data_IF_965774339580
#
_entry.id   IF_965774339580
#
_cell.length_a   1.000
_cell.length_b   1.000
_cell.length_c   1.000
_cell.angle_alpha   90.00
_cell.angle_beta   90.00
_cell.angle_gamma   90.00
#
_symmetry.space_group_name_H-M   'P 1'
#
loop_
_entity.id
_entity.type
_entity.pdbx_description
1 polymer ?
#
# COMPACT_ATOMS: atom_id res chain seq x y z
N UNK A 1 13.18 -0.77 -10.99
CA UNK A 1 11.82 -1.00 -10.09
C UNK A 1 10.58 0.02 -10.68
N UNK A 2 9.59 -0.34 -10.89
CA UNK A 2 8.12 0.16 -11.59
C UNK A 2 8.06 1.00 -10.30
N UNK A 3 7.10 2.10 -10.33
CA UNK A 3 6.69 3.13 -9.71
C UNK A 3 5.07 2.80 -9.80
N UNK A 4 4.74 2.39 -8.70
CA UNK A 4 3.31 1.40 -8.81
C UNK A 4 2.81 1.66 -7.76
N UNK A 5 1.67 1.57 -7.33
CA UNK A 5 0.82 1.98 -6.08
C UNK A 5 -0.01 0.70 -6.18
N UNK A 6 0.29 -0.69 -5.44
CA UNK A 6 -0.57 -1.75 -5.19
C UNK A 6 -2.20 -1.44 -4.51
N UNK A 7 -3.51 -0.99 -5.40
CA UNK A 7 -4.50 -1.59 -4.24
C UNK A 7 -4.66 -3.12 -4.12
N UNK A 8 -4.91 -3.59 -2.76
CA UNK A 8 -5.93 -4.69 -2.32
C UNK A 8 -7.19 -5.18 -1.82
N UNK A 9 -7.77 -5.76 -2.41
CA UNK A 9 -9.18 -5.93 -1.40
C UNK A 9 -9.15 -7.77 -1.61
N UNK A 10 -9.63 -8.02 -0.22
CA UNK A 10 -10.35 -9.13 0.04
C UNK A 10 -11.70 -9.35 -0.40
N UNK A 11 -11.31 -10.49 -1.11
CA UNK A 11 -12.67 -11.08 -1.81
C UNK A 11 -13.15 -12.39 -1.47
N UNK A 12 -12.88 -12.35 -0.24
CA UNK A 12 -13.29 -13.85 0.75
C UNK A 12 -14.58 -14.04 0.78
N UNK A 13 -15.32 -14.97 0.33
CA UNK A 13 -16.47 -15.28 1.11
C UNK A 13 -16.93 -15.68 2.35
N UNK A 14 -18.21 -15.44 2.68
CA UNK A 14 -18.63 -15.71 3.55
C UNK A 14 -18.60 -17.22 4.45
N UNK A 15 -18.32 -18.59 3.54
CA UNK A 15 -17.36 -19.83 4.19
C UNK A 15 -16.28 -19.59 3.69
N UNK A 16 -15.82 -18.49 3.84
CA UNK A 16 -14.16 -18.77 3.68
C UNK A 16 -13.61 -19.39 5.90
N UNK A 17 -13.11 -19.72 6.24
CA UNK A 17 -12.70 -20.48 7.36
C UNK A 17 -11.78 -18.87 8.22
N UNK A 18 -12.71 -18.62 9.09
CA UNK A 18 -11.57 -17.23 9.70
C UNK A 18 -10.09 -17.01 9.78
N UNK A 19 -9.52 -18.20 9.97
CA UNK A 19 -7.82 -18.63 10.04
C UNK A 19 -7.30 -18.37 8.87
N UNK A 20 -8.29 -18.52 7.29
CA UNK A 20 -7.48 -18.49 6.39
C UNK A 20 -7.84 -16.80 5.86
N UNK A 21 -9.13 -16.86 6.45
CA UNK A 21 -9.44 -14.80 5.95
C UNK A 21 -8.25 -14.49 6.66
N UNK A 22 -7.92 -13.88 8.05
CA UNK A 22 -6.77 -13.56 7.98
C UNK A 22 -5.48 -13.42 7.97
N UNK A 23 -4.97 -15.05 7.29
CA UNK A 23 -3.82 -15.04 6.63
C UNK A 23 -3.61 -14.59 5.53
N UNK A 24 -4.73 -14.74 4.57
CA UNK A 24 -4.73 -13.98 3.22
C UNK A 24 -4.94 -11.99 3.33
N UNK A 25 -5.74 -11.94 4.22
CA UNK A 25 -5.79 -10.24 4.49
C UNK A 25 -4.29 -9.48 5.07
N UNK A 26 -3.82 -10.29 5.93
CA UNK A 26 -1.84 -10.60 6.64
C UNK A 26 -1.62 -10.36 4.75
N UNK A 27 -1.20 -11.11 4.30
CA UNK A 27 -0.64 -10.80 2.91
C UNK A 27 -0.80 -9.98 2.00
N UNK A 28 -2.09 -9.21 1.54
CA UNK A 28 -2.97 -8.73 0.99
C UNK A 28 -2.21 -7.21 1.30
N UNK A 29 -2.47 -7.14 2.90
CA UNK A 29 -2.10 -5.94 3.54
C UNK A 29 -0.42 -5.20 3.21
N UNK A 30 0.58 -6.21 3.47
CA UNK A 30 1.95 -5.99 3.45
C UNK A 30 1.98 -6.17 2.10
N UNK A 31 1.51 -6.26 0.86
CA UNK A 31 1.37 -5.68 -0.88
C UNK A 31 1.30 -4.20 -0.97
N UNK A 32 0.18 -4.08 -0.40
CA UNK A 32 -0.53 -2.78 -0.55
C UNK A 32 0.53 -1.86 0.31
N UNK A 33 0.98 -2.08 1.61
CA UNK A 33 1.24 -1.16 2.60
C UNK A 33 3.26 -1.01 1.68
N UNK A 34 3.27 -2.06 1.68
CA UNK A 34 5.37 -1.62 0.69
C UNK A 34 4.96 -0.55 -0.41
N UNK A 35 4.12 -0.56 -1.17
CA UNK A 35 3.94 0.02 -2.06
C UNK A 35 3.46 1.78 -1.49
N UNK A 36 2.84 1.81 -0.68
CA UNK A 36 2.12 2.92 -0.48
C UNK A 36 0.64 2.91 -0.83
N UNK A 37 -0.37 1.58 -1.40
CA UNK A 37 -1.24 1.90 -1.26
C UNK A 37 -1.96 1.33 -0.44
N UNK A 38 -3.24 1.08 -0.93
CA UNK A 38 -4.76 0.63 0.52
C UNK A 38 -5.00 -0.74 0.29
N UNK A 39 -5.22 -1.58 1.33
CA UNK A 39 -5.73 -3.13 1.39
C UNK A 39 -6.98 -2.61 1.78
N UNK A 40 -8.23 -3.02 1.50
CA UNK A 40 -9.54 -3.17 1.69
C UNK A 40 -9.80 -4.55 2.20
N UNK A 41 -10.63 -4.38 3.41
CA UNK A 41 -11.42 -5.79 3.86
C UNK A 41 -12.63 -5.76 3.55
N UNK A 42 -13.60 -6.01 2.33
CA UNK A 42 -14.31 -5.72 2.16
C UNK A 42 -15.24 -7.28 1.70
N UNK A 43 -16.31 -7.38 2.59
CA UNK A 43 -17.24 -9.04 2.04
C UNK A 43 -17.83 -8.73 0.59
N UNK A 44 -17.57 -8.10 -0.05
CA UNK A 44 -18.36 -8.23 -1.42
C UNK A 44 -19.63 -7.11 -1.51
N UNK A 45 -20.02 -7.27 -2.33
CA UNK A 45 -21.19 -6.15 -2.32
C UNK A 45 -21.54 -4.77 -2.81
N UNK A 46 -22.76 -4.31 -1.57
CA UNK A 46 -22.26 -3.09 -2.33
C UNK A 46 -21.01 -1.73 -1.45
N UNK A 47 -20.82 -2.40 -0.16
CA UNK A 47 -19.44 -2.10 -0.04
C UNK A 47 -17.87 -2.19 -0.97
N UNK A 48 -17.91 -3.13 -2.04
CA UNK A 48 -16.86 -3.35 -2.84
C UNK A 48 -17.23 -2.20 -3.49
N UNK A 49 -18.67 -2.04 -4.67
CA UNK A 49 -18.25 -0.21 -4.64
C UNK A 49 -17.59 0.68 -3.88
N UNK A 50 -18.43 1.21 -3.11
CA UNK A 50 -17.07 2.05 -2.37
C UNK A 50 -16.40 1.94 -1.81
N UNK A 51 -15.80 0.43 -1.95
CA UNK A 51 -13.99 0.73 -2.13
C UNK A 51 -13.56 1.15 -3.16
N UNK A 52 -13.88 0.63 -4.45
CA UNK A 52 -13.70 0.70 -5.32
C UNK A 52 -13.97 2.29 -5.98
N UNK A 53 -14.49 2.87 -5.57
CA UNK A 53 -15.42 4.34 -5.38
C UNK A 53 -14.11 5.04 -4.61
N UNK A 54 -13.95 4.88 -3.28
CA UNK A 54 -12.98 5.46 -2.55
C UNK A 54 -11.92 5.41 -2.99
N UNK A 55 -11.14 4.58 -4.06
CA UNK A 55 -9.66 3.91 -4.70
C UNK A 55 -9.65 5.66 -5.72
N UNK A 56 -10.71 5.14 -6.17
CA UNK A 56 -10.45 6.30 -7.25
C UNK A 56 -10.13 7.30 -6.90
N UNK A 57 -11.22 7.95 -6.07
CA UNK A 57 -11.15 9.63 -5.63
C UNK A 57 -10.17 9.26 -4.76
N UNK A 58 -9.27 8.61 -4.52
CA UNK A 58 -7.71 8.58 -4.29
C UNK A 58 -6.62 9.00 -4.78
N UNK A 59 -6.90 8.09 -5.92
CA UNK A 59 -5.68 8.44 -7.57
C UNK A 59 -6.00 9.82 -7.76
N UNK A 60 -6.81 10.37 -8.12
CA UNK A 60 -7.22 11.93 -7.92
C UNK A 60 -6.27 12.89 -7.42
N UNK A 61 -5.38 12.43 -5.98
CA UNK A 61 -5.35 13.33 -5.32
C UNK A 61 -3.72 12.40 -4.35
N UNK A 62 -3.35 12.29 -5.63
CA UNK A 62 -2.01 11.65 -5.67
C UNK A 62 -0.88 13.01 -6.02
N UNK A 63 0.17 12.53 -4.58
CA UNK A 63 1.79 13.53 -5.09
C UNK A 63 3.05 12.78 -5.34
N UNK A 64 3.59 13.30 -6.34
CA UNK A 64 4.60 12.89 -6.47
C UNK A 64 5.96 13.21 -5.93
N UNK A 65 6.96 12.59 -4.64
CA UNK A 65 7.87 13.46 -4.62
C UNK A 65 9.43 12.60 -4.81
N UNK A 66 10.20 12.93 -5.36
CA UNK A 66 11.69 12.22 -5.62
C UNK A 66 12.62 12.53 -4.57
N UNK A 67 12.90 11.20 -3.69
CA UNK A 67 14.01 11.35 -3.22
C UNK A 67 15.53 10.31 -4.18
N UNK A 68 16.45 11.24 -4.04
CA UNK A 68 17.73 11.21 -4.23
C UNK A 68 18.90 10.62 -2.98
N UNK A 69 18.85 9.01 -2.79
CA UNK A 69 19.45 8.79 -1.37
C UNK A 69 21.03 9.28 -1.95
N UNK A 70 21.77 9.66 -0.78
CA UNK A 70 23.04 10.09 -0.74
C UNK A 70 24.03 8.74 -0.62
N UNK A 71 23.73 7.92 0.28
CA UNK A 71 24.66 6.52 -0.43
C UNK A 71 23.82 6.43 -1.70
N UNK A 72 24.79 5.76 -2.61
CA UNK A 72 24.89 5.28 -3.81
C UNK A 72 25.26 3.54 -4.10
N UNK A 73 25.60 3.22 -3.27
CA UNK A 73 26.31 1.89 -2.96
C UNK A 73 24.44 1.14 -3.48
N UNK A 74 24.93 -0.30 -4.65
CA UNK A 74 24.19 -0.92 -4.41
C UNK A 74 24.21 -2.31 -3.72
N UNK A 75 24.33 -2.56 -2.61
CA UNK A 75 24.70 -3.63 -1.64
C UNK A 75 23.51 -4.80 -1.30
N UNK A 76 22.11 -4.70 -2.16
CA UNK A 76 20.99 -5.14 -1.88
C UNK A 76 20.52 -5.07 -0.84
N UNK A 77 21.15 -4.52 -0.02
CA UNK A 77 20.38 -3.51 1.21
C UNK A 77 19.07 -3.22 1.39
N UNK A 78 17.96 -3.54 2.41
CA UNK A 78 16.83 -2.95 2.27
C UNK A 78 17.11 -1.21 3.10
N UNK A 79 16.32 -0.07 2.75
CA UNK A 79 16.39 1.17 3.13
C UNK A 79 15.04 1.79 3.40
N UNK A 80 14.62 1.69 4.19
CA UNK A 80 13.44 2.65 4.85
C UNK A 80 13.53 4.14 4.33
N UNK A 81 12.22 4.28 3.64
CA UNK A 81 12.13 5.39 3.44
C UNK A 81 10.46 6.05 4.31
N UNK A 82 10.82 7.60 5.44
CA UNK A 82 9.41 7.32 5.96
C UNK A 82 9.36 9.23 5.15
N UNK A 83 8.07 9.88 5.56
CA UNK A 83 7.77 10.83 4.63
C UNK A 83 7.52 11.67 6.18
N UNK A 84 7.75 12.64 6.96
CA UNK A 84 6.81 13.57 7.65
C UNK A 84 6.42 14.92 7.29
N UNK A 85 5.51 15.21 7.49
CA UNK A 85 4.94 16.86 7.33
C UNK A 85 4.56 17.26 8.31
N UNK A 86 4.13 18.51 8.03
CA UNK A 86 4.18 19.50 9.71
C UNK A 86 2.72 19.46 9.66
N UNK A 87 1.89 19.30 8.75
CA UNK A 87 0.31 19.87 8.34
C UNK A 87 -0.26 18.23 9.01
N UNK A 88 -1.23 18.78 10.65
CA UNK A 88 -1.90 18.00 11.25
C UNK A 88 -2.91 17.34 10.30
N UNK A 89 -3.66 16.21 10.82
CA UNK A 89 -4.74 14.97 10.44
C UNK A 89 -4.95 15.12 8.70
N UNK A 90 -3.56 14.16 8.40
CA UNK A 90 -3.38 14.10 7.25
C UNK A 90 -3.30 12.26 7.57
N UNK A 91 -3.95 11.43 6.55
CA UNK A 91 -3.30 10.24 6.49
C UNK A 91 -1.87 9.84 5.14
N UNK A 92 -0.76 9.58 5.89
CA UNK A 92 0.30 10.18 4.79
C UNK A 92 0.81 7.68 4.39
N UNK A 93 0.56 7.97 3.27
CA UNK A 93 0.83 6.69 2.53
C UNK A 93 1.98 6.85 1.67
N UNK A 94 2.82 5.89 1.74
CA UNK A 94 4.13 6.58 0.72
C UNK A 94 4.79 4.88 1.12
N UNK A 95 5.58 4.92 -0.11
CA UNK A 95 6.15 2.94 -0.30
C UNK A 95 7.24 3.54 1.12
N UNK A 96 7.54 2.18 1.96
CA UNK A 96 7.97 2.16 3.32
C UNK A 96 9.59 2.20 2.82
N UNK A 97 10.41 1.87 1.96
CA UNK A 97 11.61 1.90 1.60
C UNK A 97 11.80 1.10 0.17
N UNK A 98 13.25 0.81 0.18
CA UNK A 98 13.43 0.45 -1.36
C UNK A 98 14.79 -0.89 -1.03
N UNK A 99 15.00 -1.56 -1.76
CA UNK A 99 16.38 -2.76 -2.04
C UNK A 99 17.13 -1.99 -2.81
N UNK A 100 18.59 -1.88 -2.74
CA UNK A 100 19.53 -1.35 -3.69
C UNK A 100 19.83 -2.43 -4.20
N UNK A 101 19.35 -2.75 -5.29
CA UNK A 101 19.47 -3.58 -6.34
C UNK A 101 20.67 -3.17 -7.25
N UNK A 102 21.76 -4.69 -7.39
CA UNK A 102 23.16 -4.33 -7.91
C UNK A 102 22.75 -4.21 -9.35
#
# INVERSE_FOLDING_TARGET
DADVAIYTIDMSTVNTSGKQRMQNQGVLRNFAEKTGGRFVSTPGGVAMRDAFKNIVDELGVQYTLGYHPSNLKKDEKWRAIELIVSRPNLIIRTRKGYTAKK
#
